data_IF_584355412015
#
_entry.id   IF_584355412015
#
_cell.length_a   1.000
_cell.length_b   1.000
_cell.length_c   1.000
_cell.angle_alpha   90.00
_cell.angle_beta   90.00
_cell.angle_gamma   90.00
#
_symmetry.space_group_name_H-M   'P 1'
#
loop_
_entity.id
_entity.type
_entity.pdbx_description
1 polymer ?
#
# COMPACT_ATOMS: atom_id res chain seq x y z
N UNK A 1 3.01 31.95 -14.68
CA UNK A 1 2.40 30.26 -14.89
C UNK A 1 1.15 30.73 -13.78
N UNK A 2 -0.49 30.55 -14.09
CA UNK A 2 -1.63 30.39 -13.48
C UNK A 2 -1.14 29.07 -12.53
N UNK A 3 -1.96 29.35 -11.53
CA UNK A 3 -1.94 27.81 -10.57
C UNK A 3 -2.62 26.74 -11.31
N UNK A 4 -4.11 27.33 -12.22
CA UNK A 4 -4.39 26.57 -13.29
C UNK A 4 -3.52 25.81 -14.29
N UNK A 5 -2.73 26.69 -14.94
CA UNK A 5 -2.06 25.57 -15.74
C UNK A 5 -1.17 25.09 -15.42
N UNK A 6 -0.20 25.38 -14.19
CA UNK A 6 0.47 24.55 -13.82
C UNK A 6 -0.12 23.24 -12.76
N UNK A 7 -1.57 23.01 -12.36
CA UNK A 7 -2.28 21.58 -12.74
C UNK A 7 -2.59 20.96 -13.91
N UNK A 8 -2.99 21.43 -14.46
CA UNK A 8 -3.00 21.07 -15.83
C UNK A 8 -1.56 20.45 -16.47
N UNK A 9 -0.72 20.63 -16.15
CA UNK A 9 0.84 20.08 -16.50
C UNK A 9 0.79 19.00 -15.13
N UNK A 10 0.71 19.39 -14.30
CA UNK A 10 0.51 17.86 -13.10
C UNK A 10 -0.26 17.30 -13.16
N UNK A 11 -1.47 17.05 -14.02
CA UNK A 11 -2.50 16.49 -14.67
C UNK A 11 -2.31 15.54 -15.39
N UNK A 12 -1.31 16.31 -16.50
CA UNK A 12 -0.92 15.52 -17.58
C UNK A 12 0.32 14.60 -17.40
N UNK A 13 0.96 15.11 -16.41
CA UNK A 13 2.36 14.23 -16.17
C UNK A 13 2.11 12.86 -15.36
N UNK A 14 1.01 13.18 -14.53
CA UNK A 14 0.37 12.31 -13.76
C UNK A 14 -0.82 11.09 -14.35
N UNK A 15 -0.96 11.49 -15.96
CA UNK A 15 -1.73 10.47 -16.36
C UNK A 15 -1.11 9.33 -16.93
N UNK A 16 0.77 9.25 -17.00
CA UNK A 16 1.83 8.55 -16.77
C UNK A 16 0.91 7.30 -16.04
N UNK A 17 0.44 8.24 -14.60
CA UNK A 17 0.45 6.94 -13.51
C UNK A 17 -1.06 5.72 -13.96
N UNK A 18 -1.71 6.60 -14.55
CA UNK A 18 -3.28 5.67 -15.03
C UNK A 18 -2.94 4.94 -16.44
N UNK A 19 -1.97 5.38 -17.20
CA UNK A 19 -2.16 4.71 -18.56
C UNK A 19 -1.04 3.49 -18.72
N UNK A 20 0.08 3.24 -17.65
CA UNK A 20 0.98 2.29 -17.92
C UNK A 20 0.18 1.24 -17.32
N UNK A 21 -0.52 1.51 -15.74
CA UNK A 21 -1.39 0.09 -15.11
C UNK A 21 -2.60 -0.09 -15.66
N UNK A 22 -3.19 0.50 -16.58
CA UNK A 22 -4.45 0.02 -16.95
C UNK A 22 -4.29 -0.31 -18.55
N UNK A 23 -2.76 0.26 -19.37
CA UNK A 23 -1.95 -0.40 -20.15
C UNK A 23 -1.63 -1.98 -20.16
N UNK A 24 -1.22 -2.33 -18.77
CA UNK A 24 -0.65 -3.78 -18.38
C UNK A 24 -1.75 -4.48 -17.71
N UNK A 25 -2.66 -3.89 -17.03
CA UNK A 25 -4.06 -4.44 -17.48
C UNK A 25 -4.79 -4.47 -18.07
N UNK A 26 -4.65 -4.10 -19.42
CA UNK A 26 -5.50 -3.94 -20.84
C UNK A 26 -4.39 -4.62 -21.67
N UNK A 27 -3.58 -5.25 -21.14
CA UNK A 27 -2.34 -5.75 -22.27
C UNK A 27 -3.07 -7.46 -23.10
N UNK A 28 -3.08 -7.79 -24.09
CA UNK A 28 -3.89 -9.05 -24.24
C UNK A 28 -3.55 -10.14 -23.68
N UNK A 29 -2.72 -10.38 -22.88
CA UNK A 29 -2.46 -11.25 -21.73
C UNK A 29 -3.73 -11.38 -20.58
N UNK A 30 -4.28 -10.39 -21.01
CA UNK A 30 -5.48 -9.75 -19.81
C UNK A 30 -6.93 -9.66 -20.91
N UNK A 31 -6.75 -10.81 -22.04
CA UNK A 31 -8.11 -10.32 -22.69
C UNK A 31 -9.41 -10.81 -22.01
N UNK A 32 -10.29 -10.32 -22.26
CA UNK A 32 -11.67 -10.64 -22.05
C UNK A 32 -11.61 -11.98 -20.74
N UNK A 33 -11.30 -13.30 -21.54
CA UNK A 33 -11.06 -14.34 -21.12
C UNK A 33 -10.62 -14.73 -19.74
N UNK A 34 -9.66 -13.97 -19.67
CA UNK A 34 -8.42 -13.64 -18.20
C UNK A 34 -9.38 -12.68 -17.03
N UNK A 35 -10.11 -12.08 -17.57
CA UNK A 35 -10.65 -11.33 -16.39
C UNK A 35 -11.67 -11.66 -16.28
N UNK A 36 -12.59 -13.08 -17.15
CA UNK A 36 -13.83 -13.67 -16.35
C UNK A 36 -13.46 -14.98 -16.09
N UNK A 37 -12.10 -15.64 -16.49
CA UNK A 37 -11.24 -16.47 -15.36
C UNK A 37 -11.18 -16.14 -13.77
N UNK A 38 -10.70 -14.98 -13.76
CA UNK A 38 -10.19 -14.11 -12.88
C UNK A 38 -11.26 -14.08 -11.60
N UNK A 39 -12.73 -13.93 -12.08
CA UNK A 39 -13.85 -13.95 -11.24
C UNK A 39 -14.41 -15.30 -11.30
N UNK A 40 -14.71 -15.96 -12.56
CA UNK A 40 -15.27 -17.06 -12.21
C UNK A 40 -14.59 -18.11 -11.58
N UNK A 41 -13.58 -18.69 -11.40
CA UNK A 41 -12.51 -19.73 -10.68
C UNK A 41 -12.43 -19.06 -8.87
N UNK A 42 -12.55 -18.21 -8.90
CA UNK A 42 -12.94 -17.81 -7.28
C UNK A 42 -14.85 -17.94 -6.89
N UNK A 43 -15.38 -17.35 -7.87
CA UNK A 43 -16.85 -18.02 -7.77
C UNK A 43 -16.88 -19.45 -7.46
N UNK A 44 -16.37 -20.32 -8.54
CA UNK A 44 -16.73 -21.56 -8.24
C UNK A 44 -15.94 -22.32 -7.27
N UNK A 45 -15.07 -21.44 -6.46
CA UNK A 45 -14.70 -22.10 -5.21
C UNK A 45 -15.38 -21.38 -3.97
N UNK A 46 -15.62 -20.43 -4.05
CA UNK A 46 -16.91 -19.75 -3.34
C UNK A 46 -17.99 -20.85 -2.88
N UNK A 47 -19.06 -21.10 -3.86
CA UNK A 47 -20.14 -21.93 -4.13
C UNK A 47 -19.33 -23.13 -3.78
N UNK A 48 -18.43 -23.68 -3.37
CA UNK A 48 -18.34 -25.30 -2.67
C UNK A 48 -18.64 -24.69 -1.05
N UNK A 49 -18.34 -23.64 -0.77
CA UNK A 49 -18.72 -23.34 0.55
C UNK A 49 -17.47 -24.10 1.24
N UNK A 50 -16.45 -24.58 0.59
CA UNK A 50 -15.27 -24.92 1.90
C UNK A 50 -13.65 -24.33 1.01
N UNK A 51 -13.02 -24.19 1.52
CA UNK A 51 -11.36 -24.08 1.27
C UNK A 51 -10.88 -25.61 1.06
N UNK A 52 -10.80 -26.04 0.10
CA UNK A 52 -9.73 -27.16 -0.12
C UNK A 52 -8.57 -27.70 -0.45
N UNK A 53 -7.65 -28.06 -0.23
CA UNK A 53 -6.57 -28.43 -1.02
C UNK A 53 -5.89 -29.75 -0.05
N UNK A 54 -4.92 -30.55 -1.15
CA UNK A 54 -3.89 -31.46 -0.93
C UNK A 54 -2.50 -31.12 -0.43
N UNK A 55 -2.35 -31.78 0.87
CA UNK A 55 -1.17 -31.96 1.28
C UNK A 55 -0.12 -32.64 0.67
N UNK A 56 0.82 -32.52 1.06
CA UNK A 56 2.23 -33.29 0.27
C UNK A 56 1.85 -34.97 0.50
N UNK A 57 1.57 -35.33 1.51
CA UNK A 57 1.58 -36.42 1.77
C UNK A 57 0.07 -37.49 1.14
N UNK A 58 -0.48 -36.43 0.67
CA UNK A 58 -2.12 -36.59 -0.26
C UNK A 58 -2.96 -36.83 0.59
N UNK A 59 -3.09 -36.28 1.38
CA UNK A 59 -4.42 -35.89 2.28
C UNK A 59 -5.15 -34.65 1.86
N UNK A 60 -6.38 -34.73 2.14
CA UNK A 60 -7.43 -33.56 1.42
C UNK A 60 -7.36 -32.73 2.80
N UNK A 61 -7.32 -31.74 2.75
CA UNK A 61 -7.37 -30.99 3.78
C UNK A 61 -8.55 -29.88 3.29
N UNK A 62 -9.68 -29.57 4.54
CA UNK A 62 -10.44 -28.37 4.30
C UNK A 62 -10.91 -27.83 5.37
N UNK A 63 -11.15 -26.29 5.10
CA UNK A 63 -11.95 -25.43 5.94
C UNK A 63 -13.56 -25.09 5.60
N UNK A 64 -13.98 -24.85 6.32
CA UNK A 64 -15.31 -23.98 6.04
C UNK A 64 -15.40 -22.72 5.44
N UNK A 65 -15.61 -21.97 4.36
CA UNK A 65 -15.66 -20.75 3.97
C UNK A 65 -16.69 -20.18 5.23
N UNK A 66 -16.10 -18.79 5.54
CA UNK A 66 -17.22 -18.22 6.43
C UNK A 66 -18.14 -17.51 5.28
N UNK A 67 -19.30 -17.53 6.00
CA UNK A 67 -20.41 -16.53 5.22
C UNK A 67 -21.32 -15.57 5.38
N UNK A 68 -20.70 -15.43 6.85
CA UNK A 68 -21.04 -13.93 7.59
C UNK A 68 -20.04 -13.93 8.84
N UNK A 69 -19.57 -13.20 8.18
CA UNK A 69 -18.30 -12.17 9.17
C UNK A 69 -18.29 -11.17 9.75
N UNK A 70 -19.15 -10.32 8.56
CA UNK A 70 -19.74 -8.85 9.20
C UNK A 70 -20.96 -8.78 9.53
N UNK A 71 -21.55 -10.02 9.22
CA UNK A 71 -23.54 -10.56 9.71
C UNK A 71 -24.16 -9.12 8.67
N UNK A 72 -23.12 -8.71 7.70
CA UNK A 72 -24.21 -7.52 6.79
C UNK A 72 -23.79 -8.00 5.37
N UNK A 73 -24.50 -8.74 4.33
CA UNK A 73 -24.63 -9.32 3.37
C UNK A 73 -24.07 -8.88 2.48
N UNK A 74 -24.14 -7.40 2.15
CA UNK A 74 -23.34 -6.63 1.38
C UNK A 74 -21.88 -6.13 1.33
N UNK A 75 -21.18 -6.67 2.75
CA UNK A 75 -19.85 -6.45 2.86
C UNK A 75 -19.27 -8.32 3.16
N UNK A 76 -20.43 -8.93 3.09
CA UNK A 76 -19.73 -10.40 3.07
C UNK A 76 -19.81 -10.76 1.88
N UNK A 77 -20.66 -10.44 0.72
CA UNK A 77 -20.42 -10.44 -0.47
C UNK A 77 -19.33 -9.99 -1.17
N UNK A 78 -18.61 -8.78 -0.66
CA UNK A 78 -18.15 -8.10 -0.95
C UNK A 78 -16.73 -8.35 -0.98
N UNK A 79 -16.19 -9.18 0.07
CA UNK A 79 -15.03 -9.34 0.37
C UNK A 79 -14.83 -10.95 0.38
N UNK A 80 -16.07 -12.00 0.08
CA UNK A 80 -15.88 -13.31 0.03
C UNK A 80 -15.18 -13.50 -1.26
N UNK A 81 -14.67 -12.67 -2.59
CA UNK A 81 -13.57 -13.28 -3.52
C UNK A 81 -12.63 -13.07 -3.03
N UNK A 82 -12.32 -11.83 -2.34
CA UNK A 82 -11.26 -11.59 -2.32
C UNK A 82 -10.36 -12.73 -0.87
N UNK A 83 -10.92 -12.82 -0.05
CA UNK A 83 -10.93 -13.96 0.79
C UNK A 83 -10.36 -15.43 -0.16
N UNK A 84 -11.25 -15.90 -1.16
CA UNK A 84 -10.94 -17.03 -2.10
C UNK A 84 -9.64 -16.69 -2.54
N UNK A 85 -9.33 -15.65 -2.74
CA UNK A 85 -7.79 -15.20 -3.73
C UNK A 85 -6.96 -15.28 -2.73
N UNK A 86 -6.93 -15.19 -1.45
CA UNK A 86 -5.90 -14.72 -0.68
C UNK A 86 -5.83 -16.25 0.06
N UNK A 87 -7.10 -17.40 -0.25
CA UNK A 87 -6.90 -18.67 0.56
C UNK A 87 -5.69 -19.51 0.14
N UNK A 88 -5.20 -19.40 -0.74
CA UNK A 88 -3.68 -20.54 -1.24
C UNK A 88 -2.75 -20.03 -0.53
N UNK A 89 -2.20 -18.85 -0.19
CA UNK A 89 -0.70 -17.81 -0.01
C UNK A 89 -1.24 -18.01 1.86
N UNK A 90 -2.35 -17.34 2.21
CA UNK A 90 -2.27 -17.49 3.56
C UNK A 90 -2.54 -18.66 4.42
N UNK A 91 -3.37 -19.60 3.88
CA UNK A 91 -3.64 -21.34 4.20
C UNK A 91 -2.29 -21.77 3.96
N UNK A 92 -1.01 -21.83 2.88
CA UNK A 92 0.12 -21.95 2.75
C UNK A 92 0.14 -23.23 2.02
N UNK A 93 -1.12 -23.65 1.54
CA UNK A 93 -0.86 -24.51 0.11
C UNK A 93 -0.08 -23.82 -1.37
N UNK A 94 -0.23 -22.69 -1.14
CA UNK A 94 1.04 -21.70 -2.27
C UNK A 94 2.40 -21.39 -1.26
N UNK A 95 3.15 -22.57 -1.69
CA UNK A 95 4.19 -22.00 -0.93
C UNK A 95 4.68 -20.40 -1.75
N UNK A 96 4.70 -20.01 -2.95
CA UNK A 96 5.58 -19.12 -3.86
C UNK A 96 4.21 -17.73 -3.33
N UNK A 97 3.06 -18.15 -3.33
CA UNK A 97 2.27 -17.04 -3.44
C UNK A 97 2.00 -16.62 -1.63
N UNK A 98 2.48 -17.63 -1.10
CA UNK A 98 2.81 -16.98 0.72
C UNK A 98 3.72 -16.32 0.81
N UNK A 99 4.91 -16.44 0.22
CA UNK A 99 6.07 -15.50 0.49
C UNK A 99 5.61 -14.40 -0.08
N UNK A 100 5.51 -14.20 -2.12
CA UNK A 100 5.22 -12.67 -2.29
C UNK A 100 4.12 -11.85 -1.74
N UNK A 101 2.87 -13.00 -1.23
CA UNK A 101 1.82 -11.95 -1.01
C UNK A 101 1.95 -11.51 0.61
N UNK A 102 2.88 -12.32 1.79
CA UNK A 102 3.18 -12.00 3.07
C UNK A 102 4.08 -10.57 2.71
N UNK A 103 5.15 -10.88 2.00
CA UNK A 103 6.19 -9.46 1.94
C UNK A 103 5.58 -8.76 1.35
N UNK A 104 4.18 -8.84 0.43
CA UNK A 104 3.58 -7.26 -0.48
C UNK A 104 2.57 -6.84 1.23
N UNK A 105 2.04 -8.01 1.81
CA UNK A 105 1.54 -6.78 2.64
C UNK A 105 1.69 -5.95 3.28
N UNK A 106 3.74 -6.94 3.80
CA UNK A 106 4.06 -6.17 4.65
C UNK A 106 5.04 -4.59 4.28
N UNK A 107 5.16 -4.95 3.04
CA UNK A 107 5.42 -3.41 2.13
C UNK A 107 3.99 -2.88 1.97
N UNK A 108 3.09 -3.09 2.10
CA UNK A 108 1.64 -2.16 2.15
C UNK A 108 1.89 -1.32 3.68
N UNK A 109 2.30 -1.95 4.60
CA UNK A 109 2.84 -1.17 5.60
C UNK A 109 3.36 0.33 5.79
N UNK A 110 4.58 0.50 5.22
CA UNK A 110 4.80 1.49 4.38
C UNK A 110 4.07 2.29 3.43
N UNK A 111 3.63 1.85 2.45
CA UNK A 111 2.46 2.81 1.80
C UNK A 111 1.32 3.05 2.99
N UNK A 112 0.86 2.43 3.64
CA UNK A 112 -0.27 3.21 4.35
C UNK A 112 0.34 4.34 5.37
N UNK A 113 1.48 4.11 5.90
CA UNK A 113 1.99 5.55 6.78
C UNK A 113 2.72 6.15 5.58
N UNK A 114 2.92 6.53 4.49
CA UNK A 114 3.07 7.32 3.11
C UNK A 114 1.70 8.05 3.09
N UNK A 115 0.70 7.15 2.71
CA UNK A 115 -0.76 7.83 2.29
C UNK A 115 -1.17 8.83 3.23
N UNK A 116 -1.39 8.02 4.35
CA UNK A 116 -1.57 8.52 5.88
C UNK A 116 -0.92 10.23 6.06
N UNK A 117 0.27 10.34 6.14
CA UNK A 117 0.55 11.48 6.39
C UNK A 117 0.89 12.08 5.11
N UNK A 118 0.56 11.60 3.75
CA UNK A 118 0.32 12.64 2.93
C UNK A 118 -1.06 13.76 2.66
N UNK A 119 -1.75 12.90 2.99
CA UNK A 119 -3.47 13.44 3.26
C UNK A 119 -3.67 13.91 4.36
N UNK A 120 -2.77 13.79 5.30
CA UNK A 120 -3.02 14.97 6.90
C UNK A 120 -2.08 16.40 6.66
N UNK A 121 -1.80 16.79 5.41
CA UNK A 121 -1.13 18.22 5.06
C UNK A 121 -1.77 18.52 5.01
N UNK A 122 -1.86 19.70 6.02
CA UNK A 122 -2.87 21.18 5.64
C UNK A 122 -3.15 21.33 4.58
N UNK A 123 -1.93 22.06 3.48
CA UNK A 123 -2.48 22.06 2.17
C UNK A 123 -3.35 21.07 1.31
N UNK A 124 -3.83 19.99 1.97
CA UNK A 124 -4.70 18.80 1.30
C UNK A 124 -5.92 19.21 1.52
N UNK A 125 -6.17 19.63 2.67
CA UNK A 125 -7.88 19.86 3.56
C UNK A 125 -8.85 19.80 2.12
N UNK A 126 -9.97 19.26 2.06
CA UNK A 126 -10.79 19.38 1.15
C UNK A 126 -10.55 19.07 -0.15
N UNK A 127 -9.56 18.33 -0.41
CA UNK A 127 -9.33 17.97 -1.53
C UNK A 127 -8.64 16.06 -1.42
N UNK A 128 -9.47 15.83 -2.78
CA UNK A 128 -9.52 14.78 -3.00
C UNK A 128 -8.07 13.57 -2.30
N UNK A 129 -7.15 13.91 -2.16
CA UNK A 129 -5.70 13.77 -1.74
C UNK A 129 -5.78 13.41 -0.28
N UNK A 130 -7.19 14.42 0.41
CA UNK A 130 -7.15 13.95 1.90
C UNK A 130 -7.88 13.15 2.42
N UNK A 131 -8.18 11.88 1.62
CA UNK A 131 -9.09 10.49 1.74
C UNK A 131 -8.09 9.57 1.51
N UNK A 132 -6.88 9.47 2.01
CA UNK A 132 -6.27 8.24 1.60
C UNK A 132 -6.75 6.82 2.21
N UNK A 133 -7.57 7.11 3.86
CA UNK A 133 -8.13 5.97 3.94
C UNK A 133 -9.24 5.18 2.96
N UNK A 134 -9.81 5.99 2.34
CA UNK A 134 -10.89 5.72 1.31
C UNK A 134 -10.56 5.07 -0.08
N UNK A 135 -9.01 5.66 -0.50
CA UNK A 135 -8.32 5.43 -1.39
C UNK A 135 -7.94 3.80 -1.11
N UNK A 136 -7.08 3.37 0.33
CA UNK A 136 -7.12 2.59 0.57
C UNK A 136 -8.23 1.36 0.87
N UNK A 137 -9.37 1.55 0.92
CA UNK A 137 -10.38 0.74 1.22
C UNK A 137 -10.74 0.37 -0.23
N UNK A 138 -11.24 1.37 -1.14
CA UNK A 138 -11.09 1.15 -3.12
C UNK A 138 -10.38 -0.10 -3.32
N UNK A 139 -8.97 0.09 -2.96
CA UNK A 139 -8.07 -0.98 -3.05
C UNK A 139 -8.39 -2.57 -2.88
N UNK A 140 -9.34 -2.47 -1.77
CA UNK A 140 -9.72 -3.53 -0.57
C UNK A 140 -10.43 -4.66 -1.92
N UNK A 141 -11.63 -3.44 -2.65
CA UNK A 141 -12.62 -4.08 -3.80
C UNK A 141 -11.84 -4.10 -5.18
N UNK A 142 -10.66 -3.49 -5.66
CA UNK A 142 -10.92 -3.50 -6.99
C UNK A 142 -8.68 -4.13 -7.26
N UNK A 143 -8.46 -4.03 -6.12
CA UNK A 143 -6.51 -4.37 -6.06
C UNK A 143 -6.10 -2.70 -5.83
N UNK A 144 -5.08 -2.95 -5.05
CA UNK A 144 -4.03 -1.70 -5.44
C UNK A 144 -3.26 -1.54 -6.37
N UNK A 145 -2.92 -2.05 -7.37
CA UNK A 145 -2.60 -1.68 -8.16
C UNK A 145 -3.52 -1.21 -9.90
N UNK A 146 -4.39 -1.42 -9.16
CA UNK A 146 -5.88 -0.17 -9.77
C UNK A 146 -6.19 0.97 -9.40
N UNK A 147 -6.20 0.82 -8.01
CA UNK A 147 -6.93 1.83 -6.60
C UNK A 147 -5.55 3.24 -6.91
N UNK A 148 -4.30 2.50 -6.28
CA UNK A 148 -2.89 3.25 -6.35
C UNK A 148 -2.69 4.36 -7.14
N UNK A 149 -2.66 4.25 -8.73
CA UNK A 149 -2.33 5.31 -9.69
C UNK A 149 -3.50 6.07 -9.87
N UNK A 150 -4.85 5.99 -9.49
CA UNK A 150 -5.96 7.00 -9.30
C UNK A 150 -5.41 8.16 -8.10
N UNK A 151 -5.48 7.07 -7.02
CA UNK A 151 -5.00 7.77 -5.64
C UNK A 151 -3.75 9.11 -6.20
N UNK A 152 -2.73 8.58 -6.76
CA UNK A 152 -1.53 9.39 -7.29
C UNK A 152 -1.72 10.41 -8.26
N UNK A 153 -2.40 9.86 -9.10
CA UNK A 153 -3.14 10.69 -9.92
C UNK A 153 -3.87 12.35 -8.98
N UNK A 154 -4.62 11.60 -8.10
CA UNK A 154 -5.63 12.84 -7.45
C UNK A 154 -4.46 13.95 -6.25
N UNK A 155 -3.67 12.64 -5.36
CA UNK A 155 -2.93 13.13 -4.79
C UNK A 155 -1.96 14.73 -5.24
N UNK A 156 -1.00 14.14 -6.57
CA UNK A 156 -0.01 14.47 -7.25
C UNK A 156 -0.97 16.12 -7.80
N UNK A 157 -2.01 16.08 -8.77
CA UNK A 157 -2.81 16.90 -9.08
C UNK A 157 -3.62 17.92 -8.37
N UNK A 158 -3.93 17.45 -6.94
CA UNK A 158 -5.02 18.30 -6.20
C UNK A 158 -3.96 18.57 -5.07
N UNK A 159 -3.23 17.57 -4.77
CA UNK A 159 -2.42 18.05 -3.59
C UNK A 159 -1.65 18.96 -3.51
N UNK A 160 -0.72 19.04 -2.36
CA UNK A 160 0.30 20.07 -2.07
C UNK A 160 1.59 19.86 -2.66
N UNK A 161 1.90 21.03 -3.86
CA UNK A 161 3.36 21.27 -4.56
C UNK A 161 4.20 22.08 -3.86
N UNK A 162 5.45 21.60 -4.32
CA UNK A 162 6.43 21.95 -3.82
C UNK A 162 6.68 23.25 -4.30
N UNK A 163 6.19 24.20 -5.49
CA UNK A 163 6.23 25.24 -5.81
C UNK A 163 5.30 26.25 -5.62
N UNK A 164 4.19 25.74 -5.16
CA UNK A 164 2.91 26.86 -5.29
C UNK A 164 2.35 26.64 -3.75
N UNK A 165 3.02 26.43 -2.77
CA UNK A 165 1.85 26.29 -1.41
C UNK A 165 3.18 26.62 -0.03
N UNK A 166 2.73 27.67 0.68
CA UNK A 166 3.30 28.05 1.85
C UNK A 166 4.17 26.90 3.02
N UNK A 167 4.86 26.90 3.45
CA UNK A 167 5.78 25.75 4.26
C UNK A 167 4.24 25.63 4.99
N UNK A 168 3.33 26.31 5.54
CA UNK A 168 2.13 26.33 6.37
C UNK A 168 1.23 24.55 5.64
N UNK A 169 1.15 24.70 4.26
CA UNK A 169 0.15 24.11 3.78
C UNK A 169 0.55 22.45 3.54
N UNK A 170 2.52 22.35 3.42
CA UNK A 170 3.65 21.35 3.13
C UNK A 170 3.00 20.54 5.11
N UNK A 171 2.98 21.44 5.56
CA UNK A 171 3.44 20.93 7.15
C UNK A 171 2.12 19.75 7.59
N UNK A 172 2.64 18.68 7.77
CA UNK A 172 1.72 17.72 8.32
C UNK A 172 1.49 17.56 9.57
N UNK A 173 -0.34 17.33 9.95
CA UNK A 173 -0.94 17.89 11.12
C UNK A 173 -0.41 16.44 12.30
N UNK A 174 0.63 17.26 12.78
CA UNK A 174 1.42 16.31 14.01
C UNK A 174 0.40 15.43 15.08
N UNK A 175 -0.57 16.05 15.01
CA UNK A 175 -1.84 15.74 16.00
C UNK A 175 -2.15 14.19 15.71
N UNK A 176 -2.35 13.59 14.47
CA UNK A 176 -2.59 12.70 13.99
C UNK A 176 -1.71 11.29 13.75
N UNK A 177 -0.41 11.74 14.14
CA UNK A 177 0.94 10.89 13.73
C UNK A 177 0.68 10.06 15.18
N UNK A 178 0.79 10.29 16.40
CA UNK A 178 1.12 9.37 17.87
C UNK A 178 0.18 8.02 17.81
N UNK A 179 -1.05 8.28 17.69
CA UNK A 179 -1.86 6.94 17.23
C UNK A 179 -2.02 6.19 16.10
N UNK A 180 -1.15 6.51 14.89
CA UNK A 180 -0.81 6.26 13.63
C UNK A 180 0.46 4.54 13.77
N UNK A 181 1.07 5.12 14.53
CA UNK A 181 2.14 3.87 15.04
C UNK A 181 1.24 2.37 15.54
N UNK A 182 0.68 2.76 16.41
CA UNK A 182 -0.21 1.69 16.76
C UNK A 182 -1.24 0.69 16.19
N UNK A 183 -1.90 2.05 15.42
CA UNK A 183 -2.64 1.75 14.42
C UNK A 183 -2.47 0.54 13.26
N UNK A 184 -1.16 1.17 12.48
CA UNK A 184 -0.01 0.22 11.42
C UNK A 184 0.24 -0.78 12.18
N UNK A 185 1.02 -1.01 13.36
CA UNK A 185 1.52 -2.02 14.13
C UNK A 185 0.36 -3.24 14.38
N UNK A 186 -0.61 -3.04 14.56
CA UNK A 186 -2.02 -3.76 15.40
C UNK A 186 -3.17 -4.05 14.36
N UNK A 187 -3.33 -2.85 13.56
CA UNK A 187 -4.39 -3.36 12.82
C UNK A 187 -3.97 -4.12 11.45
N UNK A 188 -2.99 -3.03 10.74
CA UNK A 188 -2.67 -3.81 9.59
C UNK A 188 -1.34 -5.34 10.05
N UNK A 189 -0.08 -4.67 10.37
CA UNK A 189 0.61 -5.35 10.67
C UNK A 189 0.82 -6.73 11.14
N UNK A 190 -0.14 -6.66 12.38
CA UNK A 190 -0.21 -7.71 13.61
C UNK A 190 -1.52 -8.48 13.22
N UNK A 191 -2.49 -7.87 12.12
CA UNK A 191 -3.43 -8.64 11.59
C UNK A 191 -2.94 -9.76 10.60
N UNK A 192 -2.31 -8.91 9.94
CA UNK A 192 -1.34 -9.69 8.59
C UNK A 192 -0.19 -10.58 8.73
N UNK A 193 0.03 -10.72 10.09
CA UNK A 193 1.17 -11.49 10.79
C UNK A 193 0.74 -12.75 11.24
N UNK A 194 -1.15 -12.32 11.54
CA UNK A 194 -2.00 -13.91 12.34
C UNK A 194 -2.36 -14.43 11.29
N UNK A 195 -3.05 -13.77 10.09
CA UNK A 195 -3.22 -13.82 8.53
C UNK A 195 -2.29 -14.92 8.47
N UNK A 196 -1.28 -14.89 8.16
CA UNK A 196 -0.14 -15.32 7.31
C UNK A 196 0.78 -16.71 8.37
N UNK A 197 0.63 -16.46 9.79
CA UNK A 197 1.57 -17.27 10.80
C UNK A 197 1.09 -17.66 11.47
N UNK A 198 -0.54 -17.50 12.07
CA UNK A 198 -1.11 -18.50 13.24
C UNK A 198 -1.24 -20.19 13.05
N UNK A 199 -0.79 -20.83 13.71
CA UNK A 199 -0.84 -22.40 13.83
C UNK A 199 -2.43 -22.88 12.97
N UNK A 200 -3.36 -22.32 13.35
CA UNK A 200 -4.41 -23.14 12.99
C UNK A 200 -5.27 -21.88 11.81
N UNK A 201 -5.19 -23.06 10.75
CA UNK A 201 -5.77 -22.47 9.28
C UNK A 201 -7.00 -21.75 9.39
N UNK A 202 -7.90 -22.51 10.40
CA UNK A 202 -9.17 -21.20 10.27
C UNK A 202 -9.20 -19.78 11.40
N UNK A 203 -8.23 -20.01 11.82
CA UNK A 203 -7.99 -18.10 12.58
C UNK A 203 -7.18 -17.96 11.26
N UNK A 204 -6.30 -18.48 10.77
CA UNK A 204 -5.70 -17.47 9.30
C UNK A 204 -7.02 -16.94 8.04
N UNK A 205 -7.62 -18.24 8.08
CA UNK A 205 -8.78 -17.62 7.28
C UNK A 205 -9.61 -16.31 7.84
N UNK A 206 -10.15 -16.64 8.95
CA UNK A 206 -10.74 -15.46 10.08
C UNK A 206 -9.94 -14.36 9.90
N UNK A 207 -8.33 -14.07 10.11
CA UNK A 207 -7.75 -12.79 9.93
C UNK A 207 -7.69 -11.99 8.56
N UNK A 208 -7.73 -13.14 7.61
CA UNK A 208 -7.93 -12.63 5.95
C UNK A 208 -9.13 -11.55 5.87
N UNK A 209 -10.04 -11.83 6.60
CA UNK A 209 -11.57 -11.33 6.92
C UNK A 209 -11.51 -10.31 7.24
N UNK A 210 -10.77 -10.24 8.59
CA UNK A 210 -10.34 -9.02 9.59
C UNK A 210 -9.44 -7.79 8.78
N UNK A 211 -9.00 -8.51 8.25
CA UNK A 211 -7.99 -7.73 7.09
C UNK A 211 -8.30 -6.65 6.37
N UNK A 212 -9.51 -7.40 5.81
CA UNK A 212 -9.86 -6.52 4.86
C UNK A 212 -10.40 -5.27 5.04
N UNK A 213 -11.40 -4.65 6.01
CA UNK A 213 -11.71 -3.28 6.27
C UNK A 213 -10.63 -2.58 7.02
N UNK A 214 -9.46 -3.15 7.31
CA UNK A 214 -8.50 -2.34 7.78
C UNK A 214 -7.91 -1.38 7.39
N UNK A 215 -8.18 -0.59 6.17
CA UNK A 215 -7.51 0.76 5.72
C UNK A 215 -8.38 1.66 6.37
N UNK A 216 -9.98 1.46 6.41
CA UNK A 216 -11.16 2.12 6.94
C UNK A 216 -10.81 2.29 8.72
N UNK A 217 -10.90 1.23 9.05
CA UNK A 217 -10.38 0.95 10.78
C UNK A 217 -9.36 2.35 11.45
N UNK A 218 -8.11 1.67 10.40
CA UNK A 218 -6.84 2.64 10.77
C UNK A 218 -7.52 3.87 10.69
N UNK A 219 -7.92 4.90 9.38
CA UNK A 219 -8.32 6.25 9.34
C UNK A 219 -9.58 6.64 10.14
N UNK A 220 -10.18 5.43 10.74
CA UNK A 220 -11.94 5.99 11.77
C UNK A 220 -10.73 5.96 12.83
N UNK A 221 -10.48 4.76 13.38
CA UNK A 221 -9.70 4.74 14.77
C UNK A 221 -8.77 5.86 14.84
N UNK A 222 -8.00 6.33 14.03
CA UNK A 222 -6.72 7.35 14.04
C UNK A 222 -8.04 8.63 14.63
N UNK A 223 -8.36 8.93 13.42
CA UNK A 223 -9.92 10.03 13.72
C UNK A 223 -10.31 10.20 14.93
N UNK A 224 -10.92 8.93 15.66
CA UNK A 224 -11.68 9.01 16.88
C UNK A 224 -10.30 9.55 17.78
N UNK A 225 -9.53 8.95 17.79
CA UNK A 225 -8.20 8.61 18.95
C UNK A 225 -7.56 10.56 19.35
N UNK A 226 -7.54 10.70 17.76
CA UNK A 226 -7.16 11.93 17.84
C UNK A 226 -8.11 12.97 18.42
N UNK A 227 -9.83 12.69 18.34
CA UNK A 227 -10.79 13.59 18.85
C UNK A 227 -10.77 13.61 20.10
N UNK A 228 -10.38 12.53 20.86
CA UNK A 228 -11.26 12.09 22.03
C UNK A 228 -9.43 11.62 23.14
N UNK A 229 -9.19 10.53 23.26
CA UNK A 229 -7.93 9.85 23.82
C UNK A 229 -7.14 11.19 23.98
N UNK A 230 -6.02 11.43 22.84
CA UNK A 230 -5.46 11.72 22.70
C UNK A 230 -5.81 13.57 23.45
N UNK A 231 -6.93 14.24 23.93
CA UNK A 231 -7.07 15.48 24.04
C UNK A 231 -6.71 15.24 25.72
N UNK A 232 -6.80 13.71 26.67
CA UNK A 232 -7.30 13.80 27.64
C UNK A 232 -6.07 14.67 28.10
N UNK A 233 -6.06 14.99 29.64
CA UNK A 233 -4.68 15.59 30.34
C UNK A 233 -3.62 14.65 30.41
N UNK A 234 -2.75 15.04 30.10
CA UNK A 234 -1.16 14.34 30.28
C UNK A 234 -1.06 13.68 28.92
N UNK A 235 -1.82 13.15 27.96
CA UNK A 235 -1.79 12.82 26.59
C UNK A 235 -1.34 13.55 25.77
N UNK A 236 -1.95 14.99 25.63
CA UNK A 236 -1.85 15.79 24.53
C UNK A 236 -0.31 15.98 24.30
N UNK A 237 0.16 15.77 25.19
CA UNK A 237 1.88 16.30 24.91
C UNK A 237 2.44 14.52 24.15
N UNK A 238 1.80 13.87 23.52
CA UNK A 238 2.62 12.19 23.36
C UNK A 238 3.04 13.35 22.07
N UNK A 239 2.26 13.87 21.27
CA UNK A 239 2.58 14.38 19.74
C UNK A 239 3.45 15.23 19.80
N UNK A 240 4.73 15.55 20.82
CA UNK A 240 5.45 16.39 20.72
C UNK A 240 6.77 15.58 20.95
N UNK A 241 6.91 14.11 21.37
CA UNK A 241 7.53 13.14 21.83
C UNK A 241 8.30 12.67 20.72
N UNK A 242 9.73 12.15 20.15
CA UNK A 242 10.31 12.05 19.14
C UNK A 242 9.48 10.48 18.50
N UNK A 243 9.21 9.85 19.56
CA UNK A 243 8.71 8.30 19.71
C UNK A 243 7.50 8.84 18.79
N UNK A 244 6.55 9.66 18.95
CA UNK A 244 5.30 9.64 18.14
C UNK A 244 5.91 10.23 16.92
N UNK A 245 6.97 10.66 16.17
CA UNK A 245 6.94 11.37 15.16
C UNK A 245 6.73 10.66 14.06
N UNK A 246 6.77 11.03 12.68
CA UNK A 246 6.69 10.30 11.69
C UNK A 246 8.04 9.68 11.29
N UNK A 247 9.24 10.40 11.27
CA UNK A 247 10.74 9.56 11.21
C UNK A 247 10.45 8.50 12.08
N UNK A 248 10.32 8.26 13.46
CA UNK A 248 10.40 6.90 13.98
C UNK A 248 9.19 6.08 13.57
N UNK A 249 8.16 6.42 12.88
CA UNK A 249 6.98 5.47 12.47
C UNK A 249 7.64 5.00 11.23
N UNK A 250 8.05 5.57 10.60
CA UNK A 250 8.56 5.44 8.91
C UNK A 250 10.15 4.00 9.54
N UNK A 251 10.67 4.68 10.26
CA UNK A 251 12.28 4.22 10.69
C UNK A 251 11.48 2.35 11.48
N UNK A 252 10.77 2.42 12.18
CA UNK A 252 9.97 1.04 12.91
C UNK A 252 9.59 0.28 10.97
N UNK A 253 8.66 1.03 10.89
CA UNK A 253 7.84 -0.11 10.03
C UNK A 253 8.58 -0.14 8.72
N UNK A 254 9.85 0.69 8.35
CA UNK A 254 10.75 0.34 7.24
C UNK A 254 11.59 -0.79 7.65
N UNK A 255 12.39 -1.16 8.93
CA UNK A 255 12.45 -1.88 9.22
C UNK A 255 11.98 -3.46 9.68
N UNK A 256 10.82 -3.30 9.49
CA UNK A 256 10.04 -4.87 9.99
C UNK A 256 9.76 -5.02 8.29
N UNK A 257 9.78 -3.74 7.17
CA UNK A 257 9.31 -4.44 5.77
C UNK A 257 11.03 -4.98 4.83
N UNK A 258 12.14 -4.30 5.79
CA UNK A 258 13.07 -4.64 5.81
C UNK A 258 13.70 -6.09 6.16
N UNK A 259 13.26 -6.34 7.27
CA UNK A 259 13.63 -7.69 8.12
C UNK A 259 12.86 -8.85 7.05
N UNK A 260 11.50 -8.78 6.61
CA UNK A 260 10.61 -9.31 6.08
C UNK A 260 11.27 -9.65 4.37
N UNK A 261 11.98 -8.59 3.90
CA UNK A 261 12.51 -8.74 2.36
C UNK A 261 13.62 -9.38 2.53
N UNK A 262 14.61 -9.35 3.62
CA UNK A 262 15.97 -9.63 3.90
C UNK A 262 15.42 -11.63 4.34
N UNK A 263 14.41 -11.60 4.82
CA UNK A 263 13.99 -12.99 5.24
C UNK A 263 13.89 -14.06 3.30
N UNK A 264 12.93 -13.47 2.71
CA UNK A 264 12.64 -13.48 1.48
C UNK A 264 13.98 -13.98 0.67
N UNK A 265 14.92 -13.49 0.54
CA UNK A 265 16.51 -13.61 0.32
C UNK A 265 17.05 -14.35 0.72
N UNK A 266 17.33 -14.33 1.94
CA UNK A 266 17.95 -15.53 2.94
C UNK A 266 17.42 -16.53 3.16
N UNK A 267 16.25 -17.15 2.86
CA UNK A 267 15.36 -18.35 3.23
C UNK A 267 14.30 -18.62 1.94
N UNK A 268 13.52 -17.79 1.69
CA UNK A 268 12.81 -18.21 0.37
C UNK A 268 13.83 -19.55 -0.24
N UNK A 269 12.92 -20.66 -0.52
CA UNK A 269 13.21 -21.78 -1.57
C UNK A 269 12.98 -21.43 -3.10
N UNK A 270 12.35 -20.40 -3.60
CA UNK A 270 12.05 -20.11 -4.52
C UNK A 270 13.31 -18.65 -5.22
N UNK A 271 12.83 -18.69 -6.40
CA UNK A 271 13.74 -17.69 -7.21
C UNK A 271 13.23 -16.37 -7.36
N UNK A 272 13.50 -15.13 -7.00
CA UNK A 272 12.91 -14.10 -7.23
C UNK A 272 11.51 -14.12 -8.55
N UNK A 273 12.29 -14.32 -9.68
CA UNK A 273 11.38 -14.54 -10.57
C UNK A 273 10.25 -15.14 -10.43
N UNK A 274 10.16 -16.36 -9.92
CA UNK A 274 9.23 -17.19 -9.40
C UNK A 274 8.46 -16.43 -8.65
N UNK A 275 8.79 -16.04 -7.77
CA UNK A 275 8.33 -15.17 -6.29
C UNK A 275 7.37 -14.21 -7.26
N UNK A 276 8.12 -13.16 -7.62
CA UNK A 276 7.69 -11.60 -8.01
C UNK A 276 6.97 -11.56 -9.08
N UNK A 277 7.47 -12.56 -9.93
CA UNK A 277 6.95 -12.11 -11.52
C UNK A 277 5.99 -13.21 -11.99
N UNK A 278 4.93 -13.10 -12.68
CA UNK A 278 3.95 -13.67 -13.42
C UNK A 278 4.50 -15.00 -14.58
N UNK A 279 4.64 -15.87 -14.19
CA UNK A 279 4.90 -16.66 -15.48
C UNK A 279 3.95 -17.32 -16.15
N UNK A 280 2.88 -17.06 -15.84
CA UNK A 280 1.67 -17.98 -16.86
C UNK A 280 0.91 -16.62 -17.58
N UNK A 281 0.50 -16.73 -18.75
CA UNK A 281 -1.05 -15.65 -18.99
C UNK A 281 -2.18 -16.05 -18.44
N UNK A 282 -2.99 -15.54 -17.60
CA UNK A 282 -4.08 -16.10 -16.79
C UNK A 282 -5.05 -16.57 -17.62
N UNK A 283 -5.17 -16.34 -18.71
CA UNK A 283 -6.17 -17.15 -20.13
C UNK A 283 -5.68 -18.39 -20.20
N UNK A 284 -5.26 -19.06 -19.57
CA UNK A 284 -4.93 -21.11 -19.90
C UNK A 284 -4.90 -21.81 -18.70
N UNK A 285 -5.32 -21.33 -17.35
CA UNK A 285 -5.83 -22.15 -16.10
C UNK A 285 -6.60 -22.21 -15.33
N UNK A 286 -7.58 -23.21 -14.74
CA UNK A 286 -8.47 -22.84 -14.27
C UNK A 286 -8.44 -23.20 -12.87
N UNK A 287 -6.88 -23.79 -12.27
CA UNK A 287 -6.70 -23.41 -11.52
C UNK A 287 -6.58 -22.63 -10.20
N UNK A 288 -7.20 -22.68 -9.28
CA UNK A 288 -7.14 -21.40 -8.27
C UNK A 288 -6.05 -20.34 -7.28
N UNK A 289 -5.11 -21.86 -7.21
CA UNK A 289 -3.63 -21.80 -7.06
C UNK A 289 -2.77 -20.63 -7.93
N UNK A 290 -2.75 -21.02 -9.10
CA UNK A 290 -1.91 -20.45 -10.43
C UNK A 290 -2.67 -19.07 -10.15
N UNK A 291 -4.12 -18.92 -10.64
CA UNK A 291 -5.13 -17.57 -10.87
C UNK A 291 -4.56 -16.82 -10.01
N UNK A 292 -4.63 -17.06 -9.05
CA UNK A 292 -4.27 -16.34 -7.16
C UNK A 292 -3.42 -15.58 -7.40
N UNK A 293 -1.97 -16.36 -7.52
CA UNK A 293 -1.02 -16.26 -7.46
C UNK A 293 -0.43 -15.26 -8.30
N UNK A 294 -0.92 -15.17 -9.96
CA UNK A 294 -0.55 -14.69 -10.87
C UNK A 294 -1.03 -13.40 -10.69
N UNK A 295 -2.73 -13.18 -10.02
CA UNK A 295 -3.41 -11.76 -9.86
C UNK A 295 -2.51 -11.06 -8.45
N UNK A 296 -2.14 -11.80 -7.65
CA UNK A 296 -1.58 -11.32 -6.26
C UNK A 296 0.15 -10.77 -7.08
N UNK A 297 0.72 -11.47 -7.83
CA UNK A 297 2.09 -10.89 -8.23
C UNK A 297 1.79 -9.53 -9.07
N UNK A 298 1.17 -9.52 -10.02
CA UNK A 298 0.38 -8.63 -11.28
C UNK A 298 0.17 -7.24 -9.80
N UNK A 299 -0.83 -7.51 -9.17
CA UNK A 299 -1.14 -6.61 -8.31
C UNK A 299 0.01 -5.75 -7.60
N UNK A 300 0.99 -6.50 -6.81
CA UNK A 300 2.03 -6.19 -6.59
C UNK A 300 3.04 -5.38 -7.24
N UNK A 301 3.36 -5.84 -8.83
CA UNK A 301 4.13 -5.21 -9.15
C UNK A 301 3.35 -3.73 -9.73
N UNK A 302 2.52 -3.93 -10.13
CA UNK A 302 1.17 -2.61 -10.84
C UNK A 302 1.48 -1.29 -9.82
N UNK A 303 1.38 -1.81 -8.25
CA UNK A 303 1.36 -1.35 -7.10
C UNK A 303 2.48 -0.43 -7.04
N UNK A 304 3.77 -0.89 -7.05
CA UNK A 304 4.59 -0.43 -6.41
C UNK A 304 5.76 0.52 -7.72
N UNK A 305 5.35 -0.35 -8.59
CA UNK A 305 5.55 0.51 -9.78
C UNK A 305 4.63 1.80 -9.90
N UNK A 306 3.50 2.12 -9.71
CA UNK A 306 2.83 3.72 -9.44
C UNK A 306 2.94 3.99 -8.58
N UNK A 307 3.79 3.52 -7.66
CA UNK A 307 4.74 4.14 -6.37
C UNK A 307 5.51 4.73 -6.52
N UNK A 308 6.38 4.18 -7.50
CA UNK A 308 7.75 4.76 -7.68
C UNK A 308 7.87 6.28 -8.90
N UNK A 309 6.54 5.57 -9.95
CA UNK A 309 6.37 6.83 -10.92
C UNK A 309 5.84 8.10 -10.25
N UNK A 310 4.78 7.89 -9.41
CA UNK A 310 4.51 8.95 -8.34
C UNK A 310 5.50 9.96 -7.75
N UNK A 311 6.71 8.88 -6.93
CA UNK A 311 7.82 9.17 -6.10
C UNK A 311 8.76 10.46 -7.60
N UNK A 312 8.73 9.84 -8.36
CA UNK A 312 9.61 10.16 -9.42
C UNK A 312 9.54 11.86 -9.82
N UNK A 313 7.19 12.06 -9.89
CA UNK A 313 6.95 13.15 -10.57
C UNK A 313 7.08 14.19 -8.94
N UNK A 314 7.33 13.38 -8.00
CA UNK A 314 7.52 14.46 -6.89
C UNK A 314 8.79 14.91 -6.99
N UNK A 315 9.64 14.23 -7.33
CA UNK A 315 11.08 14.59 -7.25
C UNK A 315 11.54 15.33 -8.46
N UNK A 316 10.14 15.70 -9.42
CA UNK A 316 10.39 16.65 -10.45
C UNK A 316 9.89 17.69 -10.01
N UNK A 317 8.50 17.90 -9.17
CA UNK A 317 7.98 18.65 -9.15
C UNK A 317 9.11 19.73 -8.10
N UNK A 318 9.93 18.92 -7.08
CA UNK A 318 10.86 19.85 -6.40
C UNK A 318 12.01 19.90 -7.34
N UNK A 319 12.31 19.83 -8.46
CA UNK A 319 13.61 20.17 -9.27
C UNK A 319 12.68 21.55 -10.11
N UNK A 320 11.69 21.37 -10.42
CA UNK A 320 11.00 22.37 -11.14
C UNK A 320 10.04 23.12 -10.46
N UNK A 321 10.47 23.40 -9.30
CA UNK A 321 10.13 24.53 -7.79
C UNK A 321 11.72 24.87 -7.20
N UNK A 322 12.83 24.50 -7.91
CA UNK A 322 13.84 25.29 -7.67
C UNK A 322 14.81 24.50 -6.26
N UNK A 323 13.89 23.33 -5.65
CA UNK A 323 13.97 22.90 -4.41
C UNK A 323 15.21 21.82 -3.80
N UNK A 324 15.68 21.38 -5.56
CA UNK A 324 16.86 20.49 -5.66
C UNK A 324 17.53 20.42 -6.89
N UNK A 325 18.54 20.31 -6.78
CA UNK A 325 19.84 20.71 -8.50
C UNK A 325 19.67 19.23 -9.10
N UNK A 326 19.88 19.83 -10.56
CA UNK A 326 19.61 18.36 -11.32
C UNK A 326 20.15 17.27 -11.10
N UNK A 327 21.58 17.30 -10.21
CA UNK A 327 22.29 16.13 -9.56
C UNK A 327 21.35 15.30 -8.87
N UNK A 328 20.99 16.30 -7.75
CA UNK A 328 20.11 15.77 -6.49
C UNK A 328 19.16 14.84 -6.53
N UNK A 329 18.24 15.76 -7.89
CA UNK A 329 16.95 14.54 -8.95
C UNK A 329 17.44 13.30 -9.15
N UNK A 330 18.62 13.18 -10.24
CA UNK A 330 19.77 12.15 -10.66
C UNK A 330 19.60 11.23 -9.59
N UNK A 331 20.24 11.82 -8.44
CA UNK A 331 20.91 11.02 -7.33
C UNK A 331 19.36 10.25 -6.57
N UNK A 332 18.11 10.96 -6.42
CA UNK A 332 16.81 10.37 -5.75
C UNK A 332 16.36 9.58 -6.45
N UNK A 333 16.55 9.64 -8.05
CA UNK A 333 15.98 8.60 -9.01
C UNK A 333 16.51 7.29 -9.01
N UNK A 334 17.60 7.49 -9.07
CA UNK A 334 18.73 6.31 -9.50
C UNK A 334 19.06 5.75 -8.25
N UNK A 335 18.40 6.19 -6.61
CA UNK A 335 18.50 5.19 -5.17
C UNK A 335 17.49 4.43 -5.46
N UNK A 336 16.50 4.92 -5.78
CA UNK A 336 14.79 4.00 -6.08
C UNK A 336 15.27 2.46 -6.35
N UNK A 337 15.84 2.00 -7.55
CA UNK A 337 15.70 0.64 -8.12
C UNK A 337 16.86 -0.22 -6.83
N UNK A 338 18.03 0.79 -6.51
CA UNK A 338 18.66 0.27 -5.36
C UNK A 338 18.12 -0.33 -4.10
N UNK A 339 17.56 0.81 -3.48
CA UNK A 339 17.26 0.69 -2.38
C UNK A 339 16.32 -0.52 -2.71
N UNK A 340 15.23 -0.78 -3.35
CA UNK A 340 14.23 -1.55 -3.84
C UNK A 340 14.94 -2.93 -3.91
N UNK A 341 15.66 -3.27 -4.79
CA UNK A 341 16.38 -4.03 -4.61
C UNK A 341 17.34 -4.74 -3.03
N UNK A 342 17.68 -4.07 -2.35
CA UNK A 342 18.37 -4.60 -0.95
C UNK A 342 17.33 -4.61 0.14
N UNK A 343 16.76 -3.52 -0.57
CA UNK A 343 16.10 -3.46 1.62
C UNK A 343 13.98 -3.27 0.81
N UNK A 344 13.56 -3.70 -0.21
CA UNK A 344 12.47 -4.09 -0.99
C UNK A 344 11.54 -2.92 -1.08
N UNK A 345 10.65 -2.95 -1.79
CA UNK A 345 9.54 -1.76 -2.67
C UNK A 345 9.25 -0.75 -1.25
N UNK A 346 8.84 -1.16 -0.06
CA UNK A 346 8.20 -0.43 1.26
C UNK A 346 9.31 0.30 1.61
N UNK A 347 10.74 -0.27 1.50
CA UNK A 347 11.88 0.36 2.09
C UNK A 347 12.47 1.94 1.16
N UNK A 348 12.31 1.11 -0.14
CA UNK A 348 12.50 2.28 -1.25
C UNK A 348 11.49 3.32 -1.05
N UNK A 349 10.64 3.10 -1.18
CA UNK A 349 9.06 4.07 -0.71
C UNK A 349 9.49 5.08 0.65
N UNK A 350 9.70 4.54 1.65
CA UNK A 350 9.68 5.32 2.84
C UNK A 350 10.84 6.19 2.78
N UNK A 351 12.17 5.11 2.29
CA UNK A 351 13.68 5.96 1.92
C UNK A 351 13.47 7.20 0.90
N UNK A 352 12.85 7.16 -0.24
CA UNK A 352 12.42 8.13 -1.22
C UNK A 352 11.54 9.31 -0.48
N UNK A 353 10.36 9.01 0.11
CA UNK A 353 9.65 9.86 0.98
C UNK A 353 10.22 10.53 1.84
N UNK A 354 11.44 10.14 3.04
CA UNK A 354 11.66 10.63 3.92
C UNK A 354 12.85 11.36 3.70
N UNK A 355 13.54 11.40 2.08
CA UNK A 355 14.99 12.21 1.60
C UNK A 355 14.04 13.59 1.38
N UNK A 356 12.90 13.04 0.71
CA UNK A 356 11.63 14.47 0.15
C UNK A 356 11.53 15.36 1.47
N UNK A 357 11.12 15.01 2.52
CA UNK A 357 10.76 15.71 3.97
C UNK A 357 12.08 16.09 4.48
N UNK A 358 13.15 15.69 4.10
CA UNK A 358 14.10 16.21 4.64
C UNK A 358 14.44 17.13 3.59
N UNK A 359 14.55 17.64 3.05
CA UNK A 359 14.83 18.50 1.78
C UNK A 359 13.35 19.86 2.03
N UNK A 360 12.41 19.53 2.23
CA UNK A 360 11.64 20.28 2.53
C UNK A 360 12.09 20.79 3.74
N UNK A 361 11.34 20.44 4.62
CA UNK A 361 12.54 21.05 5.77
C UNK A 361 13.07 21.85 6.03
N UNK A 362 14.43 21.33 5.13
CA UNK A 362 15.41 22.42 4.77
C UNK A 362 14.99 24.12 4.21
N UNK A 363 14.29 24.13 3.65
CA UNK A 363 13.33 25.09 2.37
C UNK A 363 13.15 26.43 3.81
N UNK A 364 11.86 25.13 4.38
CA UNK A 364 11.17 26.05 5.54
C UNK A 364 11.98 26.63 6.47
N UNK A 365 13.12 26.57 7.40
CA UNK A 365 14.11 26.71 8.01
C UNK A 365 14.33 28.09 7.52
N UNK A 366 15.27 28.06 6.02
CA UNK A 366 15.37 29.15 5.43
C UNK A 366 14.86 30.39 5.33
N UNK A 367 13.30 29.80 5.21
CA UNK A 367 12.39 30.79 4.81
C UNK A 367 12.43 32.28 6.45
N UNK A 368 11.87 31.11 7.39
CA UNK A 368 11.68 31.37 9.02
C UNK A 368 12.95 32.62 9.35
N UNK A 369 13.86 32.10 9.20
CA UNK A 369 15.59 32.64 9.42
C UNK A 369 15.71 34.29 8.28
N UNK A 370 15.11 34.32 7.53
CA UNK A 370 15.24 35.37 6.64
C UNK A 370 13.93 36.56 7.37
N UNK A 371 12.93 35.77 7.46
CA UNK A 371 11.81 36.79 8.23
C UNK A 371 11.81 37.75 9.47
N UNK A 372 12.97 37.14 10.37
CA UNK A 372 13.31 37.48 11.38
C UNK A 372 14.23 39.01 11.57
#
# INVERSE_FOLDING_TARGET
MSLLDYRLVRAALSLTFIVLPAYYLLLPTFHHASAELALQVPQKHAASGKIEWQEPDGTTKSIPFIQNYFWLKFLDDQFLLASVVFSPSSNGYDLIGRWQFSQFLIDVGPLYVVWLLEGWRRGNRWTPAALPAVGLYIAQLVTLGLAAPIWYFLQFTFGTSAKGLTTQQRTIQKEYVPALLFLVLGLHLGIVGLAYFSPDHSARHWWVWAWQPVPLWIGLANVVLVNTVLKLPGLWGLKDQWIFSASTLSVIVGTISLGSWALVWLKSPFSFRETFIPAVPLAQTTDLVLVSRELLQLDYLASFWATFAWMVSLFLDMYAGDIITGVEFATAVSSIPIVCIFGGPGVALLNGWWWRERKLARVDRKTTEKTE
#
